data_IF_085382686184
#
_entry.id   IF_085382686184
#
_cell.length_a   1.000
_cell.length_b   1.000
_cell.length_c   1.000
_cell.angle_alpha   90.00
_cell.angle_beta   90.00
_cell.angle_gamma   90.00
#
_symmetry.space_group_name_H-M   'P 1'
#
loop_
_entity.id
_entity.type
_entity.pdbx_description
1 polymer ?
#
# COMPACT_ATOMS: atom_id res chain seq x y z
N UNK A 1 21.53 -20.58 24.69
CA UNK A 1 22.20 -19.73 23.88
C UNK A 1 21.23 -19.95 22.71
N UNK A 2 20.36 -21.38 22.23
CA UNK A 2 18.66 -21.46 21.55
C UNK A 2 17.92 -20.64 21.68
N UNK A 3 17.35 -20.48 23.32
CA UNK A 3 16.26 -19.63 23.26
C UNK A 3 16.47 -18.34 22.57
N UNK A 4 17.26 -17.71 22.45
CA UNK A 4 17.35 -16.20 22.12
C UNK A 4 17.00 -16.25 19.99
N UNK A 5 17.87 -17.31 19.72
CA UNK A 5 17.67 -17.86 18.50
C UNK A 5 15.83 -17.88 18.01
N UNK A 6 15.39 -18.95 18.64
CA UNK A 6 13.84 -18.97 18.60
C UNK A 6 12.58 -17.52 19.05
N UNK A 7 13.13 -16.84 19.99
CA UNK A 7 12.67 -15.38 20.25
C UNK A 7 13.24 -14.63 19.12
N UNK A 8 14.10 -14.49 18.54
CA UNK A 8 14.00 -13.79 17.38
C UNK A 8 13.78 -13.90 16.19
N UNK A 9 13.64 -15.23 16.07
CA UNK A 9 12.33 -15.85 14.91
C UNK A 9 10.91 -15.59 15.12
N UNK A 10 10.46 -15.56 15.89
CA UNK A 10 9.13 -15.17 16.13
C UNK A 10 9.04 -13.88 16.13
N UNK A 11 9.69 -13.22 16.58
CA UNK A 11 9.70 -11.54 16.40
C UNK A 11 9.46 -11.15 14.87
N UNK A 12 10.21 -11.74 14.30
CA UNK A 12 10.67 -11.28 13.13
C UNK A 12 9.24 -12.20 11.99
N UNK A 13 8.38 -13.06 12.44
CA UNK A 13 7.55 -13.86 11.90
C UNK A 13 6.45 -12.86 12.31
N UNK A 14 6.34 -12.18 13.18
CA UNK A 14 4.93 -11.33 14.21
C UNK A 14 5.51 -10.05 12.69
N UNK A 15 6.73 -9.41 12.58
CA UNK A 15 6.41 -8.17 11.69
C UNK A 15 6.19 -8.93 9.81
N UNK A 16 6.59 -10.02 9.92
CA UNK A 16 6.37 -10.33 8.41
C UNK A 16 4.67 -10.37 8.61
N UNK A 17 4.28 -11.25 9.29
CA UNK A 17 2.50 -11.38 9.66
C UNK A 17 1.95 -9.53 9.56
N UNK A 18 2.24 -9.00 10.17
CA UNK A 18 1.68 -7.35 10.11
C UNK A 18 1.87 -6.56 8.89
N UNK A 19 3.37 -7.05 8.17
CA UNK A 19 3.19 -6.21 6.93
C UNK A 19 2.62 -7.00 6.05
N UNK A 20 2.13 -8.27 5.85
CA UNK A 20 1.41 -8.91 4.94
C UNK A 20 -0.21 -8.27 5.32
N UNK A 21 -0.89 -8.44 6.78
CA UNK A 21 -1.73 -7.99 7.06
C UNK A 21 -2.08 -6.58 6.21
N UNK A 22 -1.26 -5.21 6.67
CA UNK A 22 -1.68 -4.13 6.36
C UNK A 22 -1.51 -4.00 4.71
N UNK A 23 -0.95 -5.26 4.58
CA UNK A 23 -1.04 -5.28 2.45
C UNK A 23 -2.20 -5.51 2.17
N UNK A 24 -2.99 -6.79 2.81
CA UNK A 24 -4.28 -6.79 2.30
C UNK A 24 -5.08 -6.04 2.75
N UNK A 25 -4.91 -5.61 3.77
CA UNK A 25 -6.11 -4.20 4.12
C UNK A 25 -5.81 -3.11 3.77
N UNK A 26 -4.44 -2.51 2.86
CA UNK A 26 -4.40 -1.62 2.28
C UNK A 26 -5.54 -1.73 0.78
N UNK A 27 -4.97 -3.02 0.35
CA UNK A 27 -5.58 -3.45 -1.27
C UNK A 27 -7.14 -3.70 -0.77
N UNK A 28 -7.96 -4.19 0.65
CA UNK A 28 -9.33 -4.13 0.80
C UNK A 28 -10.00 -2.83 0.40
N UNK A 29 -8.95 -1.92 1.15
CA UNK A 29 -9.82 -0.45 1.53
C UNK A 29 -9.55 0.45 -0.13
N UNK A 30 -8.87 0.64 -1.23
CA UNK A 30 -8.17 0.63 -2.19
C UNK A 30 -9.26 0.11 -2.90
N UNK A 31 -9.97 -1.31 -2.57
CA UNK A 31 -10.58 -2.19 -3.35
C UNK A 31 -11.75 -1.02 -2.90
N UNK A 32 -12.67 -0.94 -2.01
CA UNK A 32 -13.42 -0.91 -1.65
C UNK A 32 -13.64 0.96 -1.77
N UNK A 33 -12.84 1.45 -1.68
CA UNK A 33 -13.17 2.95 -2.20
C UNK A 33 -13.18 3.43 -4.06
N UNK A 34 -12.78 2.16 -4.56
CA UNK A 34 -12.84 2.39 -6.53
C UNK A 34 -14.14 1.77 -6.27
N UNK A 35 -14.83 0.90 -5.75
CA UNK A 35 -16.20 0.49 -5.57
C UNK A 35 -17.13 1.22 -5.58
N UNK A 36 -16.98 2.08 -4.95
CA UNK A 36 -18.30 2.68 -4.35
C UNK A 36 -17.90 4.14 -5.16
N UNK A 37 -16.95 4.41 -6.17
CA UNK A 37 -17.13 5.25 -7.29
C UNK A 37 -17.93 5.09 -8.29
N UNK A 38 -19.21 5.60 -7.99
CA UNK A 38 -20.37 5.16 -8.94
C UNK A 38 -20.11 5.70 -10.36
N UNK A 39 -20.38 4.96 -11.64
CA UNK A 39 -19.86 5.48 -12.51
C UNK A 39 -20.01 7.47 -12.80
N UNK A 40 -18.71 7.08 -13.55
CA UNK A 40 -18.87 9.08 -13.32
C UNK A 40 -19.61 9.45 -14.12
N UNK A 41 -20.42 10.61 -14.17
CA UNK A 41 -21.24 10.91 -15.68
C UNK A 41 -19.96 12.13 -16.33
N UNK A 42 -19.65 11.74 -17.05
CA UNK A 42 -18.74 11.44 -18.38
C UNK A 42 -17.51 12.13 -18.27
N UNK A 43 -17.19 13.16 -17.55
CA UNK A 43 -16.13 13.82 -16.62
C UNK A 43 -15.59 13.71 -15.63
N UNK A 44 -14.30 12.83 -15.78
CA UNK A 44 -13.52 12.99 -15.39
C UNK A 44 -12.56 14.00 -15.19
N UNK A 45 -12.45 13.91 -13.68
CA UNK A 45 -11.16 15.36 -13.01
C UNK A 45 -9.80 15.03 -13.82
N UNK A 46 -8.98 16.22 -14.20
CA UNK A 46 -7.61 15.65 -14.54
C UNK A 46 -6.64 14.87 -13.52
N UNK A 47 -7.19 15.05 -12.49
CA UNK A 47 -6.81 14.57 -11.36
C UNK A 47 -7.60 13.01 -11.09
N UNK A 48 -8.47 12.67 -11.51
CA UNK A 48 -9.18 11.30 -11.29
C UNK A 48 -8.36 10.64 -12.78
N UNK A 49 -8.10 10.73 -13.87
CA UNK A 49 -7.53 10.63 -15.06
C UNK A 49 -5.92 10.14 -14.59
N UNK A 50 -5.16 11.01 -14.12
CA UNK A 50 -4.08 10.58 -13.51
C UNK A 50 -4.06 10.23 -12.42
N UNK A 51 -4.92 9.40 -11.83
CA UNK A 51 -5.15 9.13 -10.28
C UNK A 51 -5.11 7.35 -11.00
N UNK A 52 -6.06 7.23 -11.87
CA UNK A 52 -6.49 5.86 -12.45
C UNK A 52 -5.50 5.23 -13.56
N UNK A 53 -4.79 5.94 -14.18
CA UNK A 53 -4.08 5.70 -15.55
C UNK A 53 -2.38 5.09 -14.63
N UNK A 54 -2.28 6.49 -13.76
CA UNK A 54 -0.58 5.76 -13.20
C UNK A 54 -0.64 6.07 -11.94
N UNK A 55 -0.97 6.38 -10.97
CA UNK A 55 -0.69 6.63 -9.46
C UNK A 55 -1.07 5.25 -8.92
N UNK A 56 -2.85 4.46 -9.35
CA UNK A 56 -3.67 3.45 -9.10
C UNK A 56 -2.81 1.90 -9.63
N UNK A 57 -2.32 2.17 -10.57
CA UNK A 57 -1.32 0.93 -11.15
C UNK A 57 -0.25 0.79 -10.26
N UNK A 58 0.52 1.65 -10.38
CA UNK A 58 1.67 2.11 -9.39
C UNK A 58 1.67 1.63 -7.95
N UNK A 59 0.55 2.16 -7.12
CA UNK A 59 0.40 1.61 -6.01
C UNK A 59 0.09 -0.15 -5.52
N UNK A 60 -1.03 -0.09 -6.44
CA UNK A 60 -0.78 -1.62 -6.65
C UNK A 60 -0.37 -2.65 -6.64
N UNK A 61 0.66 -2.31 -7.92
CA UNK A 61 1.86 -3.01 -8.04
C UNK A 61 2.91 -3.14 -6.69
N UNK A 62 2.81 -2.05 -6.63
CA UNK A 62 3.69 -1.77 -5.15
C UNK A 62 3.29 -2.38 -4.32
N UNK A 63 2.29 -2.76 -3.52
CA UNK A 63 1.41 -3.07 -2.43
C UNK A 63 1.37 -4.50 -2.55
N UNK A 64 1.25 -4.90 -3.90
CA UNK A 64 1.24 -6.73 -3.89
C UNK A 64 2.88 -6.93 -4.04
N UNK A 65 3.92 -6.43 -4.51
CA UNK A 65 4.95 -6.59 -4.22
C UNK A 65 5.31 -6.88 -2.53
N UNK A 66 5.24 -5.92 -1.77
CA UNK A 66 5.41 -6.03 -0.29
C UNK A 66 4.24 -6.91 0.19
N UNK A 67 3.20 -7.57 -0.66
CA UNK A 67 2.43 -8.56 0.36
C UNK A 67 3.25 -9.65 -0.20
N UNK A 68 3.58 -9.81 -1.19
CA UNK A 68 4.79 -11.18 -1.45
C UNK A 68 5.88 -11.20 -0.87
N UNK A 69 6.53 -10.20 -0.68
CA UNK A 69 7.81 -9.83 0.57
C UNK A 69 7.49 -10.68 1.51
N UNK A 70 6.83 -9.80 2.23
CA UNK A 70 6.35 -10.29 3.52
C UNK A 70 5.48 -11.44 4.14
N UNK A 71 5.07 -11.85 2.86
CA UNK A 71 4.22 -13.34 2.96
C UNK A 71 5.68 -14.56 2.92
N UNK A 72 6.86 -14.24 1.66
CA UNK A 72 7.57 -14.98 1.73
C UNK A 72 8.90 -14.99 3.28
N UNK A 73 9.21 -13.62 3.53
CA UNK A 73 9.73 -13.58 4.97
C UNK A 73 9.09 -14.01 6.32
N UNK A 74 7.87 -14.26 6.51
CA UNK A 74 6.90 -15.18 6.84
C UNK A 74 7.02 -16.23 7.19
N UNK A 75 7.24 -17.23 5.94
CA UNK A 75 7.29 -18.21 5.58
C UNK A 75 8.90 -19.19 6.16
N UNK A 76 10.15 -18.11 5.25
CA UNK A 76 11.45 -17.94 5.13
C UNK A 76 11.81 -17.74 6.93
N UNK A 77 10.99 -17.27 7.61
CA UNK A 77 11.28 -16.96 9.22
C UNK A 77 12.81 -16.10 8.58
N UNK A 78 12.81 -14.94 7.81
CA UNK A 78 14.05 -13.83 7.93
C UNK A 78 13.23 -12.58 8.98
N UNK A 79 14.33 -11.86 8.99
CA UNK A 79 13.99 -10.65 9.69
C UNK A 79 13.41 -9.89 8.56
N UNK A 80 11.81 -9.01 9.05
CA UNK A 80 10.98 -8.29 8.35
C UNK A 80 10.90 -7.31 8.82
N UNK A 81 11.41 -6.82 10.06
CA UNK A 81 11.64 -5.51 10.67
C UNK A 81 11.89 -3.81 9.47
N UNK A 82 13.00 -4.45 8.59
CA UNK A 82 13.52 -3.11 8.02
C UNK A 82 12.67 -3.19 6.61
N UNK A 83 12.04 -4.07 6.34
CA UNK A 83 10.78 -4.33 5.08
C UNK A 83 9.62 -3.23 5.59
N UNK A 84 9.05 -3.51 6.83
CA UNK A 84 8.21 -2.84 7.45
C UNK A 84 8.59 -1.97 7.52
N UNK A 85 9.52 -1.24 7.98
CA UNK A 85 9.75 0.60 7.81
C UNK A 85 10.35 0.87 6.34
N UNK A 86 10.19 0.29 5.51
CA UNK A 86 10.28 0.53 4.38
C UNK A 86 9.25 1.06 3.43
N UNK A 87 8.40 -0.15 4.07
CA UNK A 87 6.55 -0.25 3.78
C UNK A 87 5.71 1.03 3.97
N UNK A 88 6.31 1.45 5.96
CA UNK A 88 5.61 2.65 6.13
C UNK A 88 5.93 3.38 5.33
N UNK A 89 6.91 4.12 5.30
CA UNK A 89 7.49 5.13 4.35
C UNK A 89 7.19 5.17 2.84
N UNK A 90 7.41 4.11 2.15
CA UNK A 90 6.01 3.90 1.07
C UNK A 90 4.60 4.52 1.09
N UNK A 91 4.23 3.78 1.85
CA UNK A 91 2.87 4.37 2.49
C UNK A 91 2.90 5.91 2.32
N UNK A 92 3.81 6.89 3.51
CA UNK A 92 3.24 7.71 3.66
C UNK A 92 3.94 8.30 2.01
N UNK A 93 4.89 8.09 1.66
CA UNK A 93 5.26 8.81 0.05
C UNK A 93 4.06 8.98 -0.37
N UNK A 94 3.03 7.63 -0.97
CA UNK A 94 2.06 7.68 -1.74
C UNK A 94 1.04 8.95 -1.66
N UNK A 95 0.83 8.89 0.18
CA UNK A 95 0.07 9.59 0.89
C UNK A 95 0.38 11.24 0.64
N UNK A 96 1.35 11.57 0.72
CA UNK A 96 2.28 12.99 0.12
C UNK A 96 1.87 13.33 -1.04
N UNK A 97 2.34 12.14 -1.98
CA UNK A 97 1.94 12.19 -3.65
C UNK A 97 0.68 12.44 -3.83
N UNK A 98 -0.42 11.30 -3.42
CA UNK A 98 -1.72 11.99 -3.65
C UNK A 98 -1.80 13.07 -3.19
N UNK A 99 -2.10 13.72 -1.73
CA UNK A 99 -2.19 14.89 -1.67
C UNK A 99 -1.59 15.87 -2.17
N UNK A 100 -0.47 16.15 -2.86
CA UNK A 100 -0.08 17.04 -3.64
C UNK A 100 -0.70 17.34 -5.21
N UNK A 101 -0.97 16.11 -5.52
CA UNK A 101 -1.89 16.21 -6.68
C UNK A 101 -3.44 16.81 -6.77
N UNK A 102 -3.43 16.48 -5.49
CA UNK A 102 -4.97 16.41 -4.96
C UNK A 102 -5.19 18.05 -4.93
N UNK A 103 -4.04 18.21 -4.85
CA UNK A 103 -4.16 20.51 -4.37
C UNK A 103 -3.79 20.69 -5.44
N UNK A 104 -3.13 20.58 -6.28
CA UNK A 104 -2.48 20.94 -7.40
C UNK A 104 -3.03 20.46 -9.30
N UNK A 105 -3.66 19.68 -9.07
CA UNK A 105 -4.21 19.35 -10.44
C UNK A 105 -5.55 19.87 -10.04
N UNK A 106 -6.37 20.13 -11.39
CA UNK A 106 -7.94 20.80 -11.69
C UNK A 106 -8.40 19.59 -11.24
N UNK A 107 -9.03 19.48 -9.45
CA UNK A 107 -10.79 19.12 -9.20
C UNK A 107 -11.52 19.48 -10.00
N UNK A 108 -12.04 18.98 -11.19
CA UNK A 108 -12.90 19.91 -12.04
C UNK A 108 -13.76 20.48 -11.07
N UNK A 109 -14.64 21.42 -10.72
CA UNK A 109 -15.49 21.83 -10.18
C UNK A 109 -16.09 22.77 -11.32
N UNK A 110 -16.69 22.52 -12.05
CA UNK A 110 -17.18 23.00 -13.32
C UNK A 110 -18.18 22.86 -14.03
N UNK A 111 -19.21 22.67 -13.63
CA UNK A 111 -20.84 22.48 -14.72
C UNK A 111 -21.29 21.23 -15.19
#
# INVERSE_FOLDING_TARGET
MQAQSNAQKMTNRKFAGVGAFISVFVLLIIYYTNSNIGFPDGHLTEFDVFYKEVLFPIFIAVNILYLIVFTTLYFVKKKASNGLIFYVLTLIIIAVIYYYFSINLENGQGG
#
